data_IF_962265478893
#
_entry.id   IF_962265478893
#
_cell.length_a   1.000
_cell.length_b   1.000
_cell.length_c   1.000
_cell.angle_alpha   90.00
_cell.angle_beta   90.00
_cell.angle_gamma   90.00
#
_symmetry.space_group_name_H-M   'P 1'
#
loop_
_entity.id
_entity.type
_entity.pdbx_description
1 polymer ?
#
# COMPACT_ATOMS: atom_id res chain seq x y z
N UNK A 1 -26.70 -23.96 -20.78
CA UNK A 1 -26.96 -24.88 -19.77
C UNK A 1 -25.79 -25.08 -19.00
N UNK A 2 -25.61 -23.79 -17.95
CA UNK A 2 -24.26 -23.90 -16.85
C UNK A 2 -24.58 -22.85 -15.75
N UNK A 3 -25.50 -22.24 -15.64
CA UNK A 3 -25.43 -20.88 -14.07
C UNK A 3 -26.55 -20.74 -13.44
N UNK A 4 -26.81 -21.82 -13.12
CA UNK A 4 -28.13 -22.30 -11.80
C UNK A 4 -27.95 -23.31 -10.85
N UNK A 5 -26.43 -23.78 -11.07
CA UNK A 5 -26.35 -24.55 -10.02
C UNK A 5 -25.23 -24.45 -9.23
N UNK A 6 -24.78 -23.35 -9.24
CA UNK A 6 -23.04 -22.45 -8.41
C UNK A 6 -24.14 -21.98 -7.36
N UNK A 7 -25.23 -21.32 -7.80
CA UNK A 7 -25.98 -20.46 -6.66
C UNK A 7 -26.92 -21.44 -5.69
N UNK A 8 -26.91 -22.52 -5.72
CA UNK A 8 -27.89 -23.47 -5.13
C UNK A 8 -26.76 -24.30 -3.77
N UNK A 9 -25.34 -24.40 -3.89
CA UNK A 9 -24.50 -24.64 -3.19
C UNK A 9 -23.81 -23.67 -2.44
N UNK A 10 -24.11 -22.39 -2.84
CA UNK A 10 -23.60 -21.59 -1.87
C UNK A 10 -24.85 -21.69 -0.36
N UNK A 11 -26.46 -21.44 -1.02
CA UNK A 11 -27.08 -21.17 0.13
C UNK A 11 -27.41 -22.55 1.02
N UNK A 12 -26.67 -23.41 0.40
CA UNK A 12 -26.79 -24.95 1.15
C UNK A 12 -25.84 -24.71 2.07
N UNK A 13 -24.81 -24.17 1.74
CA UNK A 13 -23.75 -24.25 2.68
C UNK A 13 -23.52 -23.58 3.52
N UNK A 14 -24.40 -21.99 3.41
CA UNK A 14 -24.90 -21.21 4.79
C UNK A 14 -25.74 -21.67 5.68
N UNK A 15 -26.92 -22.71 5.15
CA UNK A 15 -28.01 -23.38 6.13
C UNK A 15 -26.96 -24.36 7.14
N UNK A 16 -25.92 -25.49 6.29
CA UNK A 16 -25.45 -26.44 7.34
C UNK A 16 -25.20 -25.43 8.95
N UNK A 17 -23.87 -24.21 8.26
CA UNK A 17 -23.39 -23.39 8.94
C UNK A 17 -24.65 -23.23 10.37
N UNK A 18 -25.75 -22.11 10.00
CA UNK A 18 -26.41 -21.67 10.97
C UNK A 18 -27.10 -23.44 11.68
N UNK A 19 -27.25 -24.34 10.93
CA UNK A 19 -28.01 -25.25 11.94
C UNK A 19 -26.70 -26.01 12.91
N UNK A 20 -25.53 -25.85 12.95
CA UNK A 20 -24.58 -26.60 13.60
C UNK A 20 -24.21 -25.45 14.69
N UNK A 21 -24.72 -24.17 14.59
CA UNK A 21 -24.50 -23.20 15.74
C UNK A 21 -25.70 -23.26 16.83
N UNK A 22 -27.15 -23.36 16.11
CA UNK A 22 -28.10 -23.42 16.69
C UNK A 22 -28.39 -24.83 17.29
N UNK A 23 -27.57 -26.10 17.30
CA UNK A 23 -27.48 -27.37 18.29
C UNK A 23 -26.92 -27.23 19.39
N UNK A 24 -25.69 -26.15 19.16
CA UNK A 24 -24.23 -25.98 20.30
C UNK A 24 -25.18 -25.04 21.47
N UNK A 25 -25.83 -24.35 20.97
CA UNK A 25 -26.43 -23.34 22.23
C UNK A 25 -27.36 -24.25 23.13
N UNK A 26 -27.72 -25.32 23.13
CA UNK A 26 -28.74 -25.81 24.12
C UNK A 26 -27.63 -26.53 25.30
N UNK A 27 -26.21 -26.49 25.45
CA UNK A 27 -25.57 -27.26 26.45
C UNK A 27 -24.66 -26.37 27.09
N UNK A 28 -24.51 -25.28 27.16
CA UNK A 28 -23.58 -24.51 28.09
C UNK A 28 -24.46 -23.72 29.05
N UNK A 29 -23.54 -23.65 30.09
CA UNK A 29 -24.08 -22.73 31.17
C UNK A 29 -24.30 -21.21 30.76
N UNK A 30 -25.66 -19.89 31.52
CA UNK A 30 -26.20 -19.18 30.96
C UNK A 30 -25.14 -18.03 30.92
N UNK A 31 -23.97 -17.91 31.55
CA UNK A 31 -22.85 -16.88 31.87
C UNK A 31 -22.05 -17.12 30.49
N UNK A 32 -21.35 -17.89 30.18
CA UNK A 32 -20.94 -18.55 28.59
C UNK A 32 -21.58 -18.26 27.42
N UNK A 33 -22.54 -18.39 27.25
CA UNK A 33 -23.39 -18.36 25.91
C UNK A 33 -23.67 -16.73 25.92
N UNK A 34 -23.83 -15.88 26.81
CA UNK A 34 -23.94 -14.44 26.56
C UNK A 34 -22.76 -13.68 25.85
N UNK A 35 -21.34 -14.44 26.22
CA UNK A 35 -20.07 -13.65 25.94
C UNK A 35 -19.41 -14.21 24.42
N UNK A 36 -20.07 -15.17 24.32
CA UNK A 36 -20.25 -15.96 22.94
C UNK A 36 -20.71 -15.29 21.82
N UNK A 37 -22.31 -15.54 22.28
CA UNK A 37 -23.21 -14.92 22.07
C UNK A 37 -22.95 -13.42 20.88
N UNK A 38 -22.59 -12.81 21.92
CA UNK A 38 -21.79 -10.91 21.91
C UNK A 38 -20.63 -11.18 20.76
N UNK A 39 -19.59 -11.68 21.02
CA UNK A 39 -18.97 -12.32 19.85
C UNK A 39 -18.89 -12.23 18.53
N UNK A 40 -20.23 -13.65 18.60
CA UNK A 40 -20.79 -13.88 17.10
C UNK A 40 -21.37 -13.02 16.81
N UNK A 41 -22.22 -11.99 17.26
CA UNK A 41 -22.98 -10.89 16.69
C UNK A 41 -22.03 -9.68 16.51
N UNK A 42 -21.17 -9.51 17.24
CA UNK A 42 -19.82 -8.37 16.55
C UNK A 42 -18.76 -8.99 15.77
N UNK A 43 -18.19 -10.27 15.66
CA UNK A 43 -18.21 -10.47 14.27
C UNK A 43 -19.11 -10.57 13.14
N UNK A 44 -20.27 -10.84 13.02
CA UNK A 44 -21.21 -10.82 12.13
C UNK A 44 -21.92 -9.27 12.02
N UNK A 45 -21.93 -8.39 12.74
CA UNK A 45 -22.04 -6.99 12.46
C UNK A 45 -21.02 -6.68 11.68
N UNK A 46 -19.81 -6.57 12.34
CA UNK A 46 -18.13 -6.09 11.46
C UNK A 46 -18.62 -6.61 9.99
N UNK A 47 -18.98 -8.16 9.94
CA UNK A 47 -18.61 -8.28 8.48
C UNK A 47 -19.68 -7.86 7.82
N UNK A 48 -20.85 -7.77 8.22
CA UNK A 48 -22.46 -7.28 7.68
C UNK A 48 -21.99 -6.00 7.54
N UNK A 49 -21.20 -4.90 8.06
CA UNK A 49 -20.94 -3.74 7.97
C UNK A 49 -20.08 -3.25 6.39
N UNK A 50 -18.81 -4.68 6.64
CA UNK A 50 -17.93 -4.46 5.62
C UNK A 50 -18.54 -5.10 4.14
N UNK A 51 -19.48 -5.52 3.89
CA UNK A 51 -20.53 -6.34 2.66
C UNK A 51 -21.52 -5.05 2.63
N UNK A 52 -22.22 -4.13 3.53
CA UNK A 52 -22.94 -3.02 2.88
C UNK A 52 -22.81 -2.19 2.52
N UNK A 53 -21.51 -1.73 2.73
CA UNK A 53 -21.08 -0.52 1.91
C UNK A 53 -20.87 -1.07 0.02
N UNK A 54 -21.67 -0.69 -0.40
CA UNK A 54 -20.93 -0.80 -2.04
C UNK A 54 -19.89 0.46 -1.80
N UNK A 55 -18.56 0.39 -1.98
CA UNK A 55 -17.84 1.64 -1.90
C UNK A 55 -17.95 1.63 -3.44
N UNK A 56 -18.42 3.16 -4.04
CA UNK A 56 -18.50 3.52 -4.99
C UNK A 56 -17.35 3.32 -5.53
N UNK A 57 -17.53 2.65 -6.65
CA UNK A 57 -16.16 2.38 -7.41
C UNK A 57 -15.80 3.77 -7.94
N UNK A 58 -15.01 4.45 -7.61
CA UNK A 58 -14.29 5.18 -7.86
C UNK A 58 -13.71 5.10 -8.81
N UNK A 59 -13.88 5.10 -10.16
CA UNK A 59 -13.39 5.34 -11.69
C UNK A 59 -11.61 5.80 -11.07
N UNK A 60 -10.79 5.89 -10.28
CA UNK A 60 -9.52 5.96 -10.40
C UNK A 60 -8.55 6.03 -11.40
N UNK A 61 -8.66 6.59 -12.18
CA UNK A 61 -7.30 6.68 -13.52
C UNK A 61 -6.32 6.58 -12.67
N UNK A 62 -5.11 5.62 -12.74
CA UNK A 62 -4.30 5.80 -12.25
C UNK A 62 -3.19 5.50 -13.54
N UNK A 63 -1.95 6.26 -13.20
CA UNK A 63 -0.34 6.58 -14.07
C UNK A 63 0.31 5.91 -13.47
N UNK A 64 1.15 5.21 -14.07
CA UNK A 64 1.98 4.51 -13.87
C UNK A 64 3.11 5.13 -13.49
N UNK A 65 3.89 5.18 -12.72
CA UNK A 65 5.04 6.04 -12.66
C UNK A 65 6.59 4.89 -12.48
N UNK A 66 7.55 5.65 -12.56
CA UNK A 66 8.89 5.18 -12.43
C UNK A 66 9.70 6.36 -11.66
N UNK A 67 11.07 5.63 -11.19
CA UNK A 67 11.36 6.55 -10.13
C UNK A 67 12.51 6.65 -10.78
N UNK A 68 12.55 8.61 -11.54
CA UNK A 68 13.42 8.83 -12.38
C UNK A 68 15.29 9.30 -11.48
N UNK A 69 14.85 9.84 -10.02
CA UNK A 69 16.10 9.90 -9.37
C UNK A 69 15.48 9.90 -7.87
N UNK A 70 16.69 9.92 -7.24
CA UNK A 70 16.07 10.07 -5.11
C UNK A 70 17.55 10.86 -4.98
N UNK A 71 17.39 12.45 -4.50
CA UNK A 71 18.47 13.12 -4.14
C UNK A 71 18.52 13.99 -3.63
N UNK A 72 18.92 15.10 -3.20
CA UNK A 72 18.93 16.55 -2.35
C UNK A 72 18.33 17.40 -3.19
N UNK A 73 17.26 18.20 -2.58
CA UNK A 73 16.96 19.31 -2.75
C UNK A 73 18.17 20.61 -2.46
N UNK A 74 18.37 21.14 -3.41
CA UNK A 74 18.91 22.32 -3.75
C UNK A 74 18.86 23.58 -2.51
N UNK A 75 17.39 23.92 -2.65
CA UNK A 75 16.60 24.88 -1.61
C UNK A 75 16.80 25.02 -0.61
N UNK A 76 16.33 23.58 -0.23
CA UNK A 76 16.34 23.07 1.39
C UNK A 76 16.66 21.94 2.03
N UNK A 77 17.50 21.58 1.23
CA UNK A 77 18.47 20.54 1.72
C UNK A 77 17.95 19.25 1.91
N UNK A 78 16.71 19.18 1.82
CA UNK A 78 15.82 17.76 2.18
C UNK A 78 15.57 16.88 0.99
N UNK A 79 15.83 15.64 1.40
CA UNK A 79 15.80 14.07 0.67
C UNK A 79 14.83 14.60 -0.36
N UNK A 80 14.52 14.23 -1.64
CA UNK A 80 13.50 13.59 -2.40
C UNK A 80 13.57 12.87 -3.28
N UNK A 81 12.32 11.95 -3.74
CA UNK A 81 12.01 10.95 -4.62
C UNK A 81 11.52 11.93 -5.61
N UNK A 82 12.19 11.86 -7.23
CA UNK A 82 11.19 12.31 -8.36
C UNK A 82 10.92 10.37 -8.84
N UNK A 83 9.31 10.95 -9.02
CA UNK A 83 9.16 9.85 -9.90
C UNK A 83 8.55 10.33 -11.27
N UNK A 84 8.16 9.91 -12.30
CA UNK A 84 8.32 10.19 -13.99
C UNK A 84 7.12 9.35 -14.32
N UNK A 85 6.16 9.59 -15.03
CA UNK A 85 5.13 9.13 -15.50
C UNK A 85 6.06 8.02 -16.96
N UNK A 86 5.83 6.66 -17.13
CA UNK A 86 6.17 5.66 -17.01
C UNK A 86 5.77 5.85 -18.92
N UNK A 87 4.93 6.26 -19.20
CA UNK A 87 4.42 6.82 -20.72
C UNK A 87 4.02 8.46 -20.16
N UNK A 88 4.54 9.59 -20.73
CA UNK A 88 4.27 10.74 -20.35
C UNK A 88 5.53 11.52 -20.12
N UNK A 89 5.35 12.47 -19.96
CA UNK A 89 6.13 13.66 -19.70
C UNK A 89 6.00 14.59 -18.22
N UNK A 90 4.94 14.39 -16.87
CA UNK A 90 4.64 14.41 -15.71
C UNK A 90 5.88 14.02 -14.84
N UNK A 91 5.97 14.86 -14.32
CA UNK A 91 6.66 14.41 -12.81
C UNK A 91 6.24 14.70 -11.55
N UNK A 92 6.52 14.09 -10.60
CA UNK A 92 6.21 14.18 -9.07
C UNK A 92 7.22 14.30 -8.33
N UNK A 93 7.28 15.38 -7.54
CA UNK A 93 8.61 15.65 -6.93
C UNK A 93 7.67 15.32 -4.95
N UNK A 94 8.70 14.31 -4.12
CA UNK A 94 8.07 14.22 -3.40
C UNK A 94 9.38 14.43 -1.89
N UNK A 95 9.05 15.12 -0.90
CA UNK A 95 10.03 15.05 -0.22
C UNK A 95 10.13 14.32 0.98
N UNK A 96 11.27 13.78 1.17
CA UNK A 96 11.22 12.46 2.12
C UNK A 96 11.95 12.64 3.27
N UNK A 97 12.41 11.83 4.19
CA UNK A 97 13.37 11.59 5.09
C UNK A 97 14.63 10.85 4.59
N UNK A 98 16.00 11.05 5.57
CA UNK A 98 17.47 10.81 4.88
C UNK A 98 17.11 9.50 4.99
N UNK A 99 16.46 8.51 6.25
CA UNK A 99 16.49 6.95 6.14
C UNK A 99 15.64 6.55 4.89
N UNK A 100 14.55 7.34 4.74
CA UNK A 100 13.83 6.34 3.57
C UNK A 100 14.06 6.68 2.18
N UNK A 101 15.17 7.98 2.24
CA UNK A 101 15.73 8.55 0.98
C UNK A 101 16.57 7.22 0.88
N UNK A 102 17.44 6.86 2.08
CA UNK A 102 18.30 5.87 2.09
C UNK A 102 18.25 4.68 1.60
N UNK A 103 16.80 4.22 2.16
CA UNK A 103 16.24 2.98 2.06
C UNK A 103 15.85 2.88 0.40
N UNK A 104 15.35 3.47 0.04
CA UNK A 104 15.07 3.81 -1.92
C UNK A 104 16.67 3.23 -2.47
N UNK A 105 17.41 4.69 -2.02
CA UNK A 105 18.97 4.63 -3.28
C UNK A 105 19.73 3.32 -3.28
N UNK A 106 19.67 2.60 -1.81
CA UNK A 106 20.69 1.43 -1.91
C UNK A 106 20.08 0.57 -2.38
N UNK A 107 18.60 0.14 -3.73
CA UNK A 107 18.27 -0.50 -4.04
C UNK A 107 18.19 0.20 -5.60
N UNK A 108 17.91 0.80 -5.94
CA UNK A 108 17.96 1.70 -7.14
C UNK A 108 19.20 1.79 -7.50
N UNK A 109 20.35 1.89 -6.79
CA UNK A 109 21.90 1.46 -7.25
C UNK A 109 22.70 0.11 -7.20
N UNK A 110 22.01 -0.34 -6.49
CA UNK A 110 21.94 -1.99 -6.44
C UNK A 110 23.59 -2.10 -5.33
N UNK A 111 23.54 -1.47 -4.38
CA UNK A 111 23.96 -1.34 -3.71
C UNK A 111 24.09 -1.91 -2.22
N UNK A 112 25.02 -2.74 -2.12
CA UNK A 112 24.67 -4.37 -0.93
C UNK A 112 25.16 -3.75 0.43
N UNK A 113 23.86 -4.05 1.70
CA UNK A 113 24.28 -3.44 3.10
C UNK A 113 24.29 -4.84 3.96
N UNK A 114 24.95 -4.34 4.77
CA UNK A 114 25.54 -6.06 5.58
C UNK A 114 24.38 -6.60 6.77
N UNK A 115 23.04 -5.35 6.78
CA UNK A 115 22.19 -6.15 7.46
C UNK A 115 21.07 -5.48 6.45
N UNK A 116 19.51 -6.43 6.72
CA UNK A 116 18.32 -6.31 6.39
C UNK A 116 17.86 -4.41 6.87
N UNK A 117 17.36 -3.55 5.84
CA UNK A 117 16.72 -2.59 6.54
C UNK A 117 15.34 -2.40 6.84
N UNK A 118 14.58 -1.77 7.37
CA UNK A 118 13.42 -1.56 8.13
C UNK A 118 12.07 -1.90 6.64
N UNK A 119 12.40 -1.47 5.47
CA UNK A 119 11.92 -2.39 4.50
C UNK A 119 11.96 -3.88 3.74
N UNK A 120 13.57 -4.13 3.85
CA UNK A 120 13.35 -5.35 3.64
C UNK A 120 12.93 -6.27 4.77
N UNK A 121 12.85 -6.32 5.89
CA UNK A 121 12.40 -7.15 6.86
C UNK A 121 10.72 -6.65 6.40
N UNK A 122 10.10 -6.21 6.37
CA UNK A 122 8.63 -5.84 6.45
C UNK A 122 8.16 -6.56 5.15
N UNK A 123 8.89 -6.27 4.04
CA UNK A 123 8.72 -7.58 2.82
C UNK A 123 8.85 -8.73 3.24
N UNK A 124 10.22 -9.39 4.70
CA UNK A 124 10.07 -10.70 5.34
C UNK A 124 9.13 -11.15 5.64
N UNK A 125 8.30 -10.48 6.15
CA UNK A 125 7.17 -10.87 7.45
C UNK A 125 6.22 -10.60 6.32
N UNK A 126 5.73 -9.76 5.69
CA UNK A 126 4.85 -9.84 4.48
C UNK A 126 4.85 -11.28 3.52
N UNK A 127 5.59 -11.64 3.09
CA UNK A 127 6.19 -13.20 2.69
C UNK A 127 6.25 -14.40 3.30
N UNK A 128 5.89 -14.22 5.02
CA UNK A 128 6.32 -15.18 6.09
C UNK A 128 5.14 -15.51 6.02
N UNK A 129 4.42 -14.28 6.37
CA UNK A 129 2.66 -14.89 6.86
C UNK A 129 1.44 -14.69 5.06
N UNK A 130 2.20 -15.22 4.47
CA UNK A 130 1.44 -15.05 2.98
C UNK A 130 0.86 -13.94 2.01
N UNK A 131 1.74 -13.05 2.19
CA UNK A 131 0.67 -11.83 1.67
C UNK A 131 1.89 -11.39 0.78
N UNK A 132 1.65 -10.68 -0.72
CA UNK A 132 2.84 -10.79 -1.57
C UNK A 132 2.30 -8.92 -1.75
N UNK A 133 3.49 -8.14 -2.02
CA UNK A 133 2.74 -6.78 -2.59
C UNK A 133 2.22 -7.04 -4.32
N UNK A 134 1.11 -6.11 -4.49
CA UNK A 134 0.53 -6.19 -6.22
C UNK A 134 1.20 -4.83 -6.79
N UNK A 135 1.12 -3.55 -5.98
CA UNK A 135 0.49 -2.20 -6.36
C UNK A 135 1.04 -1.18 -5.11
N UNK A 136 1.94 -0.06 -5.64
CA UNK A 136 1.27 1.05 -4.71
C UNK A 136 0.79 2.02 -5.07
N UNK A 137 0.37 2.74 -4.36
CA UNK A 137 -0.70 3.58 -5.17
C UNK A 137 -0.52 5.37 -4.34
N UNK A 138 -0.38 6.29 -4.59
CA UNK A 138 0.08 7.41 -4.41
C UNK A 138 -1.41 8.00 -4.88
N UNK A 139 -2.30 8.34 -3.68
CA UNK A 139 -3.92 8.25 -4.15
C UNK A 139 -4.22 9.74 -3.65
N UNK A 140 -3.41 10.38 -2.81
CA UNK A 140 -3.89 11.60 -2.36
C UNK A 140 -3.03 12.77 -1.91
N UNK A 141 -3.44 13.83 -1.79
CA UNK A 141 -2.49 15.37 -1.28
C UNK A 141 -3.38 16.09 -0.67
N UNK A 142 -3.10 16.19 0.93
CA UNK A 142 -4.05 17.14 0.96
C UNK A 142 -3.18 18.05 2.36
N UNK A 143 -2.74 19.19 2.36
CA UNK A 143 -2.04 20.24 3.30
C UNK A 143 -0.86 19.93 3.21
N UNK A 144 -0.34 19.55 1.97
CA UNK A 144 1.27 19.46 1.40
C UNK A 144 1.89 17.67 1.95
N UNK A 145 0.89 17.20 2.47
CA UNK A 145 1.19 15.73 3.01
C UNK A 145 0.44 14.55 1.90
N UNK A 146 1.75 14.21 1.19
CA UNK A 146 1.27 13.21 0.14
C UNK A 146 0.41 11.37 1.53
N UNK A 147 -0.18 10.59 0.55
CA UNK A 147 -0.65 9.24 0.96
C UNK A 147 -0.55 8.48 -0.04
N UNK A 148 -0.44 7.15 0.43
CA UNK A 148 -0.28 5.75 -0.24
C UNK A 148 -0.65 5.08 0.24
N UNK A 149 -1.13 4.19 -0.70
CA UNK A 149 -1.57 2.70 -0.30
C UNK A 149 -0.56 1.61 -0.75
N UNK A 150 -0.67 0.56 0.41
CA UNK A 150 0.07 -0.69 -0.65
C UNK A 150 -0.77 -1.76 -0.85
N UNK A 151 -0.81 -2.07 -1.67
CA UNK A 151 -1.98 -3.16 -2.26
C UNK A 151 -1.31 -4.32 -1.87
N UNK A 152 -2.09 -5.31 -1.12
CA UNK A 152 -1.35 -6.56 -0.59
C UNK A 152 -2.15 -7.53 -0.88
N UNK A 153 -1.83 -8.54 -1.19
CA UNK A 153 -2.75 -9.82 -1.74
C UNK A 153 -2.39 -10.93 -0.81
N UNK A 154 -3.44 -11.50 -0.62
CA UNK A 154 -3.18 -12.86 0.87
C UNK A 154 -4.47 -13.52 0.50
N UNK A 155 -3.94 -15.21 -0.19
CA UNK A 155 -4.78 -15.81 -0.65
C UNK A 155 -5.96 -14.79 -2.17
N UNK A 156 -6.70 -15.07 -1.78
CA UNK A 156 -8.09 -14.80 -2.59
C UNK A 156 -9.04 -13.30 -2.37
N UNK A 157 -7.35 -12.25 -1.36
CA UNK A 157 -8.41 -11.59 -0.41
C UNK A 157 -7.22 -10.20 -1.15
N UNK A 158 -7.63 -8.77 -1.20
CA UNK A 158 -6.68 -7.75 -1.59
C UNK A 158 -7.19 -6.91 -0.71
N UNK A 159 -6.22 -6.55 0.16
CA UNK A 159 -6.10 -5.68 0.79
C UNK A 159 -5.71 -4.01 0.67
N UNK A 160 -5.92 -2.73 1.21
CA UNK A 160 -4.90 -1.57 0.89
C UNK A 160 -4.93 -1.55 2.52
N UNK A 161 -3.22 -0.74 2.52
CA UNK A 161 -2.81 -0.61 3.49
C UNK A 161 -2.38 0.77 3.47
N UNK A 162 -2.59 2.00 4.29
CA UNK A 162 -2.50 3.00 4.46
C UNK A 162 -0.84 3.16 4.57
N UNK A 163 -0.08 3.94 3.89
CA UNK A 163 1.14 4.25 4.11
C UNK A 163 1.43 5.60 3.82
N UNK A 164 2.60 5.75 4.30
CA UNK A 164 3.77 7.20 3.65
C UNK A 164 4.45 6.59 2.44
N UNK A 165 4.16 7.72 1.45
CA UNK A 165 4.80 7.22 0.27
C UNK A 165 6.45 7.05 0.29
N UNK A 166 6.85 7.22 0.80
CA UNK A 166 8.22 6.83 0.84
C UNK A 166 8.33 5.97 1.69
N UNK A 167 7.66 4.64 2.23
CA UNK A 167 7.37 3.38 2.88
C UNK A 167 6.90 2.75 1.46
N UNK A 168 6.34 3.04 0.92
CA UNK A 168 5.14 2.28 -0.05
C UNK A 168 6.47 2.28 -1.35
N UNK A 169 7.04 3.13 -1.72
CA UNK A 169 7.99 3.59 -3.00
C UNK A 169 9.20 2.49 -2.36
N UNK A 170 9.96 2.46 -1.12
CA UNK A 170 10.94 1.09 -0.72
C UNK A 170 10.20 0.24 -0.78
N UNK A 171 9.08 -0.17 -0.29
CA UNK A 171 8.92 -1.64 -0.32
C UNK A 171 8.24 -1.74 -1.78
N UNK A 172 8.30 -1.23 -2.81
CA UNK A 172 8.02 -0.96 -4.20
C UNK A 172 9.22 -1.96 -5.15
N UNK A 173 10.49 -0.99 -4.67
CA UNK A 173 11.54 -1.08 -5.02
C UNK A 173 12.11 -2.13 -5.15
N UNK A 174 11.70 -2.96 -3.74
CA UNK A 174 12.57 -4.21 -2.77
C UNK A 174 11.44 -5.21 -3.91
N UNK A 175 10.35 -5.39 -3.95
CA UNK A 175 9.27 -6.27 -4.88
C UNK A 175 9.27 -6.53 -6.33
N UNK A 176 9.48 -5.10 -6.62
CA UNK A 176 9.85 -4.89 -8.13
C UNK A 176 8.55 -4.17 -8.62
N UNK A 177 7.23 -4.09 -8.31
CA UNK A 177 6.29 -4.06 -8.20
C UNK A 177 5.80 -2.68 -8.81
N UNK A 178 4.66 -2.44 -9.42
CA UNK A 178 4.54 -0.90 -10.07
C UNK A 178 3.72 -0.36 -9.15
N UNK A 179 4.57 1.34 -9.44
CA UNK A 179 3.85 2.23 -9.09
C UNK A 179 2.71 2.81 -9.95
N UNK A 180 2.05 3.47 -8.86
CA UNK A 180 1.07 4.26 -9.70
C UNK A 180 0.62 5.42 -8.81
N UNK A 181 0.08 6.50 -9.62
CA UNK A 181 -0.45 8.05 -9.13
C UNK A 181 -1.40 7.97 -9.08
N UNK A 182 -2.99 8.37 -8.91
CA UNK A 182 -3.84 9.16 -8.98
C UNK A 182 -3.74 10.45 -9.77
N UNK A 183 -4.54 10.27 -11.04
CA UNK A 183 -4.55 11.14 -12.16
C UNK A 183 -4.68 12.71 -10.94
N UNK A 184 -5.95 12.78 -10.52
CA UNK A 184 -6.20 13.83 -9.28
C UNK A 184 -4.87 14.36 -8.69
N UNK A 185 -4.37 13.75 -8.27
CA UNK A 185 -2.62 14.08 -7.65
C UNK A 185 -1.97 14.59 -8.38
N UNK A 186 -1.34 13.90 -9.91
CA UNK A 186 -0.56 14.45 -10.87
C UNK A 186 -1.62 15.76 -11.21
N UNK A 187 -2.69 16.25 -11.34
CA UNK A 187 -3.51 17.66 -11.85
C UNK A 187 -3.21 18.58 -10.89
N UNK A 188 -2.53 18.03 -9.55
CA UNK A 188 -3.04 18.99 -8.22
C UNK A 188 -1.11 19.72 -8.10
N UNK A 189 -0.66 18.97 -8.46
CA UNK A 189 1.02 18.93 -7.71
C UNK A 189 2.04 18.53 -9.02
N UNK A 190 1.28 17.49 -10.17
CA UNK A 190 2.26 17.41 -11.61
C UNK A 190 3.07 18.21 -11.98
N UNK A 191 4.74 18.18 -12.37
CA UNK A 191 5.04 19.06 -12.63
C UNK A 191 5.71 18.60 -14.51
N UNK A 192 5.28 19.24 -15.12
CA UNK A 192 5.71 19.70 -17.01
C UNK A 192 7.25 19.75 -16.53
N UNK A 193 7.96 19.34 -17.52
CA UNK A 193 9.38 19.66 -18.76
C UNK A 193 8.91 21.16 -18.78
N UNK A 194 10.07 22.28 -18.36
CA UNK A 194 10.22 23.67 -18.68
C UNK A 194 9.19 24.31 -17.68
N UNK A 195 8.67 24.01 -17.23
CA UNK A 195 7.83 25.15 -16.04
C UNK A 195 8.69 24.97 -14.97
N UNK A 196 8.59 26.08 -14.35
CA UNK A 196 9.51 26.82 -12.95
C UNK A 196 9.55 25.61 -11.96
N UNK A 197 10.52 24.76 -11.73
CA UNK A 197 10.45 23.82 -10.83
C UNK A 197 10.34 24.79 -8.97
N UNK A 198 9.91 25.80 -8.85
CA UNK A 198 10.31 26.51 -8.10
C UNK A 198 11.95 26.41 -6.87
N UNK A 199 13.00 26.14 -7.76
CA UNK A 199 14.43 26.23 -7.68
C UNK A 199 14.65 24.69 -7.32
N UNK A 200 13.94 23.41 -7.44
CA UNK A 200 14.36 22.18 -7.09
C UNK A 200 15.42 21.94 -8.12
N UNK A 201 16.75 22.53 -7.89
CA UNK A 201 18.20 21.24 -8.38
C UNK A 201 17.94 19.99 -8.00
N UNK A 202 18.23 19.21 -8.87
CA UNK A 202 17.98 17.67 -7.92
C UNK A 202 19.58 17.37 -7.67
N UNK A 203 20.26 17.54 -6.86
CA UNK A 203 21.37 16.25 -7.36
C UNK A 203 21.32 15.13 -6.16
N UNK A 204 22.15 13.82 -7.31
CA UNK A 204 22.21 12.51 -7.05
C UNK A 204 22.34 12.41 -5.33
N UNK A 205 22.02 11.71 -4.72
CA UNK A 205 22.46 11.53 -3.29
C UNK A 205 23.82 10.70 -3.63
N UNK A 206 25.11 11.03 -3.38
CA UNK A 206 26.34 10.64 -3.11
C UNK A 206 26.30 9.23 -2.39
N UNK A 207 26.27 8.23 -2.43
CA UNK A 207 26.45 7.37 -1.28
C UNK A 207 28.03 6.93 -1.19
N UNK A 208 28.76 7.52 -1.05
CA UNK A 208 29.65 7.60 -1.09
C UNK A 208 30.09 8.80 0.12
N UNK A 209 29.65 8.95 0.88
CA UNK A 209 29.83 9.97 2.30
C UNK A 209 30.60 8.47 3.33
N UNK A 210 32.18 8.79 3.24
CA UNK A 210 32.83 7.93 3.98
C UNK A 210 32.63 8.21 5.38
N UNK A 211 31.63 7.70 6.61
CA UNK A 211 32.14 8.42 7.74
C UNK A 211 30.45 8.03 8.38
N UNK A 212 29.58 7.77 7.63
CA UNK A 212 28.41 6.82 8.39
C UNK A 212 28.36 4.69 8.62
N UNK A 213 29.57 4.97 9.57
CA UNK A 213 29.89 3.77 10.27
C UNK A 213 28.69 3.46 11.18
N UNK A 214 28.38 2.67 10.33
CA UNK A 214 26.76 2.08 11.50
C UNK A 214 27.37 1.14 12.67
#
# INVERSE_FOLDING_TARGET
MGRRSRVKWCLLGCLIVGLVFVGASVFLPGRLTNAVRQVANDEFAYKARTLTKPEAVEEYTLVEMVIETVGVSEVDSQPIVVLKEKVGERYLIISIGFAEANAIAVITEGVSVPRPLTSDLLCSIMNRLGASVKSIIINDIRDNIFYANVILKADWTEMKVDSRPSDAIAIAVRTGVPIYVEEAVLDKVGIKPGQDTDGYIIMPLETDQPGVSL
#
